data_IF_308029067632
#
_entry.id   IF_308029067632
#
_cell.length_a   1.000
_cell.length_b   1.000
_cell.length_c   1.000
_cell.angle_alpha   90.00
_cell.angle_beta   90.00
_cell.angle_gamma   90.00
#
_symmetry.space_group_name_H-M   'P 1'
#
loop_
_entity.id
_entity.type
_entity.pdbx_description
1 polymer ?
#
# COMPACT_ATOMS: atom_id res chain seq x y z
N UNK A 1 8.19 -2.80 7.56
CA UNK A 1 8.65 -1.67 7.69
C UNK A 1 9.99 -1.27 7.07
N UNK A 2 10.05 -0.41 6.43
CA UNK A 2 11.15 -0.20 5.68
C UNK A 2 12.80 -0.47 6.50
N UNK A 3 12.79 0.46 7.77
CA UNK A 3 14.08 0.94 8.58
C UNK A 3 13.09 0.70 10.13
N UNK A 4 12.92 -0.71 10.52
CA UNK A 4 12.55 -0.54 11.83
C UNK A 4 13.13 0.03 13.31
N UNK A 5 14.40 -0.39 12.81
CA UNK A 5 15.77 0.51 13.84
C UNK A 5 15.97 1.89 13.58
N UNK A 6 16.04 2.11 12.40
CA UNK A 6 16.31 3.57 12.32
C UNK A 6 16.70 3.48 10.78
N UNK A 7 16.93 4.46 10.26
CA UNK A 7 17.83 4.58 9.19
C UNK A 7 19.07 4.03 8.89
N UNK A 8 19.46 3.29 7.86
CA UNK A 8 20.84 2.77 7.23
C UNK A 8 20.91 3.09 5.94
N UNK A 9 22.50 3.71 5.77
CA UNK A 9 22.77 3.52 4.04
C UNK A 9 22.95 2.32 3.33
N UNK A 10 22.04 2.37 2.17
CA UNK A 10 22.44 1.39 1.61
C UNK A 10 23.92 1.34 0.66
N UNK A 11 24.63 2.37 0.55
CA UNK A 11 25.77 2.14 -0.22
C UNK A 11 27.17 1.76 1.27
N UNK A 12 26.88 2.68 2.17
CA UNK A 12 27.90 2.86 2.94
C UNK A 12 27.68 2.34 4.40
N UNK A 13 26.64 1.91 5.15
CA UNK A 13 26.02 1.41 6.21
C UNK A 13 25.78 2.08 7.24
N UNK A 14 26.46 3.81 6.98
CA UNK A 14 26.29 4.91 7.93
C UNK A 14 24.53 5.09 8.49
N UNK A 15 24.68 4.91 9.46
CA UNK A 15 23.32 5.98 10.26
C UNK A 15 23.00 7.28 10.50
N UNK A 16 24.09 8.30 9.46
CA UNK A 16 23.79 9.20 10.14
C UNK A 16 23.34 9.69 8.42
N UNK A 17 22.46 10.99 8.66
CA UNK A 17 21.81 11.55 7.97
C UNK A 17 20.76 12.88 7.82
N UNK A 18 20.59 13.68 7.01
CA UNK A 18 19.84 14.67 7.35
C UNK A 18 18.84 14.70 6.25
N UNK A 19 17.43 15.11 6.50
CA UNK A 19 16.77 15.42 5.98
C UNK A 19 16.12 16.71 5.12
N UNK A 20 15.37 16.78 3.90
CA UNK A 20 15.48 17.72 3.11
C UNK A 20 13.85 18.27 3.24
N UNK A 21 13.66 19.21 2.75
CA UNK A 21 11.99 19.74 2.89
C UNK A 21 11.54 19.01 1.81
N UNK A 22 11.89 18.22 1.19
CA UNK A 22 10.94 17.64 0.31
C UNK A 22 10.94 16.00 0.58
N UNK A 23 11.42 15.54 1.60
CA UNK A 23 11.01 14.42 2.46
C UNK A 23 12.02 13.82 2.00
N UNK A 24 13.43 14.17 1.35
CA UNK A 24 14.45 13.39 0.66
C UNK A 24 15.43 12.69 1.92
N UNK A 25 15.83 11.59 2.34
CA UNK A 25 17.24 11.58 3.14
C UNK A 25 18.42 11.74 2.47
N UNK A 26 19.20 12.17 2.81
CA UNK A 26 20.39 12.27 2.54
C UNK A 26 21.60 11.67 3.28
N UNK A 27 22.68 10.73 2.66
CA UNK A 27 23.76 10.26 3.84
C UNK A 27 24.88 10.97 4.21
N UNK A 28 25.28 11.58 5.20
CA UNK A 28 25.96 12.67 5.92
C UNK A 28 27.53 11.95 5.40
N UNK A 29 27.53 10.65 5.45
CA UNK A 29 28.66 10.39 4.88
C UNK A 29 29.09 10.00 3.44
N UNK A 30 28.25 9.37 2.35
CA UNK A 30 28.47 9.49 1.09
C UNK A 30 27.44 9.86 0.00
N UNK A 31 26.76 10.79 0.94
CA UNK A 31 25.62 11.62 0.06
C UNK A 31 24.49 10.88 -0.65
N UNK A 32 24.51 10.00 -0.72
CA UNK A 32 23.43 9.09 -1.03
C UNK A 32 22.00 9.58 -1.17
N UNK A 33 21.03 9.74 -2.03
CA UNK A 33 19.83 10.17 -1.84
C UNK A 33 18.69 9.27 -1.79
N UNK A 34 18.12 9.28 -1.19
CA UNK A 34 16.43 8.03 -0.68
C UNK A 34 15.71 9.04 -0.56
N UNK A 35 14.53 9.07 -0.89
CA UNK A 35 13.02 9.39 -0.57
C UNK A 35 12.93 8.40 0.32
N UNK A 36 12.09 8.65 1.38
CA UNK A 36 11.31 8.13 2.49
C UNK A 36 10.58 6.78 1.60
N UNK A 37 9.80 6.93 1.31
CA UNK A 37 8.89 6.26 0.28
C UNK A 37 9.77 5.20 -0.75
N UNK A 38 10.65 4.69 -0.47
CA UNK A 38 11.17 4.51 -1.75
C UNK A 38 11.62 2.87 -0.93
N UNK A 39 10.88 1.74 -2.40
CA UNK A 39 11.15 0.67 -1.66
C UNK A 39 9.58 0.74 -0.73
N UNK A 40 8.92 1.06 -0.61
CA UNK A 40 7.29 0.68 0.21
C UNK A 40 6.24 0.87 -0.88
N UNK A 41 5.24 0.43 -0.62
CA UNK A 41 3.67 0.31 -1.62
C UNK A 41 3.95 2.12 -1.63
N UNK A 42 4.35 3.33 -1.03
CA UNK A 42 4.50 4.56 -1.68
C UNK A 42 4.98 4.86 -2.59
N UNK A 43 6.09 3.96 -2.95
CA UNK A 43 7.29 4.40 -3.81
C UNK A 43 6.23 4.75 -5.68
N UNK A 44 7.24 5.99 -6.10
CA UNK A 44 6.97 6.58 -7.26
C UNK A 44 5.75 7.15 -7.04
N UNK A 45 5.40 7.40 -5.68
CA UNK A 45 3.62 8.80 -5.40
C UNK A 45 4.42 10.01 -6.08
N UNK A 46 3.23 10.19 -6.47
CA UNK A 46 2.76 12.10 -6.86
C UNK A 46 1.88 12.67 -5.51
N UNK A 47 1.03 11.75 -5.29
CA UNK A 47 0.02 12.47 -4.59
C UNK A 47 0.26 12.15 -2.91
N UNK A 48 -0.25 12.98 -2.41
CA UNK A 48 0.00 12.76 -0.43
C UNK A 48 -0.46 12.16 -0.18
N UNK A 49 0.47 11.34 1.03
CA UNK A 49 0.51 10.34 1.93
C UNK A 49 -1.01 10.49 2.49
N UNK A 50 -1.85 11.38 2.57
CA UNK A 50 -2.47 11.70 3.23
C UNK A 50 -4.23 10.78 2.77
N UNK A 51 -3.73 10.86 1.41
CA UNK A 51 -4.72 10.59 0.34
C UNK A 51 -4.69 9.16 -0.02
N UNK A 52 -3.58 8.44 -0.02
CA UNK A 52 -3.10 6.81 0.12
C UNK A 52 -3.88 6.46 1.63
N UNK A 53 -3.51 7.09 2.92
CA UNK A 53 -4.35 6.58 3.97
C UNK A 53 -6.18 6.75 3.82
N UNK A 54 -6.93 7.73 3.41
CA UNK A 54 -7.59 7.23 2.59
C UNK A 54 -8.28 6.45 2.14
N UNK A 55 -7.34 6.67 0.80
CA UNK A 55 -7.70 5.29 0.10
C UNK A 55 -7.22 3.64 0.39
N UNK A 56 -6.62 3.70 1.83
CA UNK A 56 -6.19 2.16 2.52
C UNK A 56 -7.38 2.31 2.86
N UNK A 57 -7.86 2.93 3.99
CA UNK A 57 -9.21 3.02 4.78
C UNK A 57 -10.49 2.86 4.02
N UNK A 58 -10.74 3.13 2.41
CA UNK A 58 -11.91 2.85 2.04
C UNK A 58 -11.66 1.45 1.98
N UNK A 59 -10.58 0.90 1.10
CA UNK A 59 -10.04 -0.49 0.88
C UNK A 59 -9.93 -1.67 1.57
N UNK A 60 -10.09 -1.74 2.96
CA UNK A 60 -10.08 -1.67 3.92
C UNK A 60 -11.77 -1.90 4.74
N UNK A 61 -12.25 -0.57 4.68
CA UNK A 61 -13.25 -1.04 5.37
C UNK A 61 -14.65 -1.55 4.74
N UNK A 62 -14.68 -1.57 3.02
CA UNK A 62 -15.31 -2.46 2.28
C UNK A 62 -15.68 -3.84 2.28
N UNK A 63 -16.86 -4.23 2.92
CA UNK A 63 -17.53 -5.96 2.91
C UNK A 63 -16.93 -6.67 1.41
N UNK A 64 -17.21 -6.11 0.48
CA UNK A 64 -17.51 -5.85 -0.66
C UNK A 64 -16.63 -6.54 -1.67
N UNK A 65 -15.05 -5.97 -1.32
CA UNK A 65 -14.27 -5.50 -2.03
C UNK A 65 -14.36 -4.60 -2.57
N UNK A 66 -12.95 -3.89 -3.33
CA UNK A 66 -12.71 -3.27 -3.74
C UNK A 66 -12.87 -2.92 -5.35
N UNK A 67 -13.68 -1.67 -6.14
CA UNK A 67 -12.83 -1.66 -7.85
C UNK A 67 -12.83 -0.22 -8.08
N UNK A 68 -11.65 -0.60 -9.13
CA UNK A 68 -10.92 1.04 -9.38
C UNK A 68 -11.60 1.90 -9.81
N UNK A 69 -12.79 1.41 -10.40
CA UNK A 69 -13.76 2.84 -10.78
C UNK A 69 -14.52 3.86 -9.87
N UNK A 70 -15.29 2.46 -8.97
CA UNK A 70 -15.57 3.42 -7.38
C UNK A 70 -15.01 4.26 -7.10
N UNK A 71 -13.40 3.49 -7.05
CA UNK A 71 -12.80 4.28 -6.29
C UNK A 71 -11.77 5.43 -6.25
N UNK A 72 -12.20 5.82 -7.69
CA UNK A 72 -11.59 6.77 -9.04
C UNK A 72 -12.87 7.80 -8.18
N UNK A 73 -14.20 7.66 -8.88
CA UNK A 73 -15.29 8.33 -8.25
C UNK A 73 -15.21 8.57 -6.77
N UNK A 74 -15.11 8.01 -5.97
CA UNK A 74 -15.28 8.18 -4.45
C UNK A 74 -13.99 9.65 -3.97
N UNK A 75 -12.75 9.41 -4.81
CA UNK A 75 -11.26 9.78 -4.02
C UNK A 75 -11.43 11.64 -4.94
N UNK A 76 -11.88 11.87 -6.21
CA UNK A 76 -12.30 12.83 -6.58
C UNK A 76 -10.88 13.29 -7.13
N UNK A 77 -9.57 12.38 -7.23
CA UNK A 77 -8.58 12.76 -7.98
C UNK A 77 -8.47 12.71 -9.09
N UNK A 78 -9.02 12.03 -10.03
CA UNK A 78 -9.55 12.21 -11.57
C UNK A 78 -8.87 11.09 -12.38
N UNK A 79 -8.48 10.28 -12.12
CA UNK A 79 -7.27 9.10 -12.62
C UNK A 79 -7.97 7.96 -12.56
N UNK A 80 -8.21 7.00 -13.32
CA UNK A 80 -8.61 6.16 -13.17
C UNK A 80 -7.58 4.54 -12.87
N UNK A 81 -6.02 5.32 -13.87
CA UNK A 81 -5.01 4.54 -13.51
C UNK A 81 -4.35 4.43 -12.62
N UNK A 82 -4.27 6.02 -11.98
CA UNK A 82 -3.61 6.30 -10.49
C UNK A 82 -5.04 4.83 -9.56
N UNK A 83 -5.91 4.83 -9.34
CA UNK A 83 -6.93 4.39 -8.64
C UNK A 83 -6.46 2.39 -9.03
N UNK A 84 -6.43 2.15 -10.28
CA UNK A 84 -5.60 1.17 -10.41
C UNK A 84 -4.50 0.71 -9.80
N UNK A 85 -3.35 1.11 -10.02
CA UNK A 85 -2.02 1.21 -9.84
C UNK A 85 -2.37 1.24 -7.91
N UNK A 86 -2.55 2.01 -7.48
CA UNK A 86 -2.60 2.02 -5.90
C UNK A 86 -3.58 0.57 -5.38
N UNK A 87 -4.64 0.31 -6.40
CA UNK A 87 -5.28 -0.73 -5.57
C UNK A 87 -4.14 -2.50 -5.80
N UNK A 88 -3.84 -2.34 -6.64
CA UNK A 88 -2.78 -3.36 -7.30
C UNK A 88 -1.74 -3.61 -6.61
N UNK A 89 -1.22 -2.24 -5.80
CA UNK A 89 -0.22 -2.07 -4.67
C UNK A 89 -0.33 -2.92 -3.36
N UNK A 90 -2.35 -2.14 -2.91
CA UNK A 90 -2.56 -2.85 -1.26
C UNK A 90 -3.04 -3.72 -1.41
N UNK A 91 -3.72 -4.92 -3.16
CA UNK A 91 -3.76 -6.35 -2.76
C UNK A 91 -2.73 -7.06 -2.75
N UNK A 92 -1.18 -6.74 -3.25
CA UNK A 92 -0.12 -7.55 -3.24
C UNK A 92 0.01 -7.17 -2.02
N UNK A 93 0.35 -6.05 -0.91
CA UNK A 93 0.65 -5.88 0.04
C UNK A 93 -0.15 -6.65 1.04
N UNK A 94 -1.56 -7.20 1.01
CA UNK A 94 -2.74 -7.45 1.69
C UNK A 94 -2.48 -8.69 1.66
N UNK A 95 -1.84 -9.70 0.34
CA UNK A 95 -1.45 -11.00 0.77
C UNK A 95 -1.14 -11.55 2.15
N UNK A 96 -2.12 -12.19 2.66
CA UNK A 96 -0.78 -13.19 4.07
C UNK A 96 -0.07 -14.34 3.27
N UNK A 97 1.40 -14.07 3.76
CA UNK A 97 2.37 -15.22 3.07
C UNK A 97 2.21 -17.04 3.72
N UNK A 98 1.56 -16.75 4.66
CA UNK A 98 1.42 -17.65 5.53
C UNK A 98 0.15 -17.59 6.05
N UNK A 99 -1.19 -17.92 4.69
CA UNK A 99 -2.78 -17.61 5.35
C UNK A 99 -3.20 -19.34 5.35
N UNK A 100 -3.76 -19.49 6.25
CA UNK A 100 -4.29 -20.94 6.51
C UNK A 100 -5.02 -21.03 6.44
N UNK A 101 -5.57 -22.50 5.89
CA UNK A 101 -7.61 -22.67 5.98
C UNK A 101 -7.84 -22.44 7.27
N UNK A 102 -8.80 -21.31 6.96
CA UNK A 102 -9.86 -21.15 8.42
C UNK A 102 -10.12 -22.54 9.11
N UNK A 103 -10.04 -22.93 9.72
CA UNK A 103 -10.28 -24.29 10.59
C UNK A 103 -11.25 -24.34 11.63
N UNK A 104 -11.91 -24.44 11.78
CA UNK A 104 -13.03 -24.60 13.45
C UNK A 104 -14.46 -24.32 12.78
N UNK A 105 -15.49 -24.41 14.35
CA UNK A 105 -16.76 -23.38 13.60
C UNK A 105 -16.33 -22.32 13.08
N UNK A 106 -17.33 -21.89 11.99
CA UNK A 106 -16.96 -20.54 11.45
C UNK A 106 -18.60 -20.11 10.69
N UNK A 107 -18.52 -18.91 11.84
CA UNK A 107 -19.49 -18.16 11.12
C UNK A 107 -19.44 -17.38 10.19
N UNK A 108 -20.23 -17.82 9.42
CA UNK A 108 -20.51 -16.19 8.57
C UNK A 108 -21.53 -15.04 7.90
N UNK A 109 -21.69 -14.38 8.09
CA UNK A 109 -22.39 -13.16 8.10
C UNK A 109 -23.52 -13.31 6.27
N UNK A 110 -22.89 -13.49 5.38
CA UNK A 110 -23.24 -13.82 4.02
C UNK A 110 -22.51 -15.03 3.37
N UNK A 111 -23.99 -15.81 3.18
CA UNK A 111 -23.62 -16.82 2.11
C UNK A 111 -24.17 -16.72 0.88
N UNK A 112 -23.61 -16.64 -0.39
CA UNK A 112 -23.86 -17.15 -1.79
C UNK A 112 -24.24 -18.40 -1.87
N UNK A 113 -25.33 -18.47 -2.10
CA UNK A 113 -26.11 -19.80 -2.81
C UNK A 113 -26.43 -19.35 -3.92
N UNK A 114 -25.57 -19.71 -5.06
CA UNK A 114 -25.75 -19.98 -6.79
C UNK A 114 -24.81 -20.16 -7.21
N UNK A 115 -25.11 -21.46 -8.31
CA UNK A 115 -24.27 -22.65 -8.71
C UNK A 115 -23.43 -21.78 -10.03
N UNK A 116 -22.52 -23.01 -10.42
CA UNK A 116 -22.23 -22.56 -12.05
C UNK A 116 -23.06 -22.18 -12.92
N UNK A 117 -23.32 -21.32 -13.51
CA UNK A 117 -23.97 -21.05 -14.87
C UNK A 117 -22.79 -21.39 -16.33
N UNK A 118 -23.38 -22.61 -16.41
CA UNK A 118 -22.68 -23.06 -17.65
C UNK A 118 -23.49 -22.25 -18.55
N UNK A 119 -22.86 -21.08 -19.21
CA UNK A 119 -23.63 -20.49 -20.64
C UNK A 119 -22.06 -20.22 -21.60
#
# INVERSE_FOLDING_TARGET
MRWPNGYVCKKCSSTNYWLTKEKIIHCSECGYKTAITRGTIFHKTRKPLLLWFHFMWWVVAQKTGANAHNLKDFMGFGSYETAWVWLHKLRIAMVRPLRKKISSEIELDETFIGGIETG
#
